data_IF_031182776211
#
_entry.id   IF_031182776211
#
_cell.length_a   1.000
_cell.length_b   1.000
_cell.length_c   1.000
_cell.angle_alpha   90.00
_cell.angle_beta   90.00
_cell.angle_gamma   90.00
#
_symmetry.space_group_name_H-M   'P 1'
#
loop_
_entity.id
_entity.type
_entity.pdbx_description
1 polymer ?
#
# COMPACT_ATOMS: atom_id res chain seq x y z
N UNK A 1 34.72 -31.35 31.27
CA UNK A 1 33.24 -31.24 31.42
C UNK A 1 33.17 -30.26 31.64
N UNK A 2 33.84 -29.06 32.12
CA UNK A 2 33.31 -27.26 32.76
C UNK A 2 33.18 -26.81 31.47
N UNK A 3 34.02 -26.68 30.74
CA UNK A 3 34.73 -25.85 29.15
C UNK A 3 33.64 -25.78 28.06
N UNK A 4 33.05 -26.77 27.74
CA UNK A 4 31.75 -26.92 26.95
C UNK A 4 30.54 -26.60 27.12
N UNK A 5 30.08 -26.59 28.65
CA UNK A 5 29.26 -26.15 29.10
C UNK A 5 28.75 -24.20 29.53
N UNK A 6 30.50 -24.04 29.68
CA UNK A 6 30.79 -22.56 29.55
C UNK A 6 30.98 -21.89 28.27
N UNK A 7 31.35 -22.21 27.24
CA UNK A 7 31.32 -22.15 25.65
C UNK A 7 30.07 -21.97 25.15
N UNK A 8 29.12 -22.75 25.49
CA UNK A 8 27.95 -23.29 25.23
C UNK A 8 26.91 -21.69 26.27
N UNK A 9 27.50 -21.73 27.00
CA UNK A 9 26.69 -19.91 27.59
C UNK A 9 27.15 -19.35 27.40
N UNK A 10 28.50 -18.93 27.09
CA UNK A 10 28.77 -17.50 26.26
C UNK A 10 27.99 -18.00 24.72
N UNK A 11 28.23 -18.82 24.22
CA UNK A 11 27.38 -18.45 22.45
C UNK A 11 26.02 -18.38 23.19
N UNK A 12 25.24 -18.67 23.26
CA UNK A 12 23.98 -18.31 23.89
C UNK A 12 23.78 -16.75 24.28
N UNK A 13 24.80 -16.36 24.84
CA UNK A 13 24.64 -15.26 25.61
C UNK A 13 25.05 -14.81 24.50
N UNK A 14 26.13 -14.72 23.57
CA UNK A 14 26.32 -14.28 22.44
C UNK A 14 25.01 -14.05 20.80
N UNK A 15 24.82 -15.35 21.45
CA UNK A 15 23.20 -15.18 19.95
C UNK A 15 21.93 -14.27 20.79
N UNK A 16 21.59 -14.13 21.83
CA UNK A 16 20.76 -13.72 22.49
C UNK A 16 20.84 -12.25 22.32
N UNK A 17 22.13 -11.38 22.60
CA UNK A 17 22.69 -10.12 22.46
C UNK A 17 22.63 -9.86 20.64
N UNK A 18 23.26 -10.95 19.68
CA UNK A 18 22.74 -10.52 18.08
C UNK A 18 21.57 -10.17 18.33
N UNK A 19 20.52 -11.28 18.81
CA UNK A 19 19.14 -11.32 18.48
C UNK A 19 18.50 -9.70 18.74
N UNK A 20 19.01 -9.51 20.12
CA UNK A 20 18.61 -8.10 20.43
C UNK A 20 18.69 -7.01 19.17
N UNK A 21 20.10 -7.18 19.04
CA UNK A 21 20.69 -6.18 18.02
C UNK A 21 19.92 -5.87 16.79
N UNK A 22 19.64 -7.17 16.18
CA UNK A 22 18.64 -7.40 14.97
C UNK A 22 17.56 -6.60 14.61
N UNK A 23 17.17 -6.05 16.22
CA UNK A 23 16.02 -5.26 15.70
C UNK A 23 16.11 -4.15 15.58
N UNK A 24 15.82 -4.08 14.43
CA UNK A 24 16.03 -2.46 13.86
C UNK A 24 15.03 -1.46 13.24
N UNK A 25 14.59 -0.36 12.43
CA UNK A 25 13.41 0.59 11.93
C UNK A 25 13.03 -0.10 10.70
N UNK A 26 14.27 -0.62 9.75
CA UNK A 26 13.62 -1.41 8.41
C UNK A 26 12.57 -2.42 9.34
N UNK A 27 12.52 -3.63 10.40
CA UNK A 27 11.89 -4.33 10.53
C UNK A 27 10.21 -3.80 10.86
N UNK A 28 10.49 -2.67 11.83
CA UNK A 28 8.95 -1.73 12.05
C UNK A 28 8.21 -1.20 10.83
N UNK A 29 8.86 -0.89 9.92
CA UNK A 29 8.92 -0.36 8.62
C UNK A 29 7.61 -1.48 7.40
N UNK A 30 8.68 -2.84 7.96
CA UNK A 30 8.27 -3.91 6.87
C UNK A 30 7.24 -4.52 7.59
N UNK A 31 6.87 -4.29 8.83
CA UNK A 31 5.50 -5.05 9.34
C UNK A 31 4.71 -4.15 9.19
N UNK A 32 4.88 -2.87 9.45
CA UNK A 32 3.87 -1.64 8.99
C UNK A 32 3.15 -1.81 7.90
N UNK A 33 3.44 -2.00 6.88
CA UNK A 33 3.34 -2.38 5.47
C UNK A 33 2.89 -3.52 5.55
N UNK A 34 3.62 -4.41 5.58
CA UNK A 34 2.49 -5.63 5.46
C UNK A 34 1.12 -5.68 6.19
N UNK A 35 0.90 -4.98 7.36
CA UNK A 35 -0.29 -4.90 7.79
C UNK A 35 -0.70 -4.08 7.38
N UNK A 36 -0.61 -2.81 6.69
CA UNK A 36 -1.11 -2.03 5.74
C UNK A 36 -1.88 -3.09 4.66
N UNK A 37 -1.19 -3.79 3.90
CA UNK A 37 -1.84 -4.68 2.81
C UNK A 37 -2.88 -5.88 2.80
N UNK A 38 -2.53 -6.57 4.56
CA UNK A 38 -3.50 -7.11 4.94
C UNK A 38 -4.50 -6.59 5.55
N UNK A 39 -4.58 -5.32 6.45
CA UNK A 39 -5.71 -4.82 6.53
C UNK A 39 -6.40 -4.16 5.12
N UNK A 40 -5.76 -4.09 4.39
CA UNK A 40 -6.76 -3.45 2.80
C UNK A 40 -7.08 -4.45 2.13
N UNK A 41 -6.53 -5.57 2.16
CA UNK A 41 -7.35 -7.09 1.77
C UNK A 41 -8.52 -7.74 2.26
N UNK A 42 -8.31 -7.42 3.92
CA UNK A 42 -9.33 -7.87 4.93
C UNK A 42 -10.52 -7.27 4.23
N UNK A 43 -10.68 -5.75 4.58
CA UNK A 43 -11.43 -5.17 4.25
C UNK A 43 -12.14 -5.26 3.00
N UNK A 44 -11.56 -4.95 1.88
CA UNK A 44 -12.00 -5.70 0.71
C UNK A 44 -13.23 -6.49 0.51
N UNK A 45 -12.56 -8.11 1.16
CA UNK A 45 -13.34 -8.95 0.78
C UNK A 45 -14.70 -8.52 1.57
N UNK A 46 -14.24 -8.37 3.47
CA UNK A 46 -15.31 -8.15 4.27
C UNK A 46 -16.64 -7.09 3.25
N UNK A 47 -15.57 -5.94 2.55
CA UNK A 47 -16.84 -5.27 2.15
C UNK A 47 -17.29 -5.43 0.87
N UNK A 48 -16.88 -7.03 -0.02
CA UNK A 48 -17.32 -7.64 -1.13
C UNK A 48 -18.94 -8.54 -0.11
N UNK A 49 -18.66 -9.26 1.34
CA UNK A 49 -19.72 -9.88 2.22
C UNK A 49 -20.87 -8.81 2.39
N UNK A 50 -20.30 -7.64 2.50
CA UNK A 50 -21.40 -6.90 3.08
C UNK A 50 -22.50 -6.15 2.01
N UNK A 51 -21.65 -5.97 0.69
CA UNK A 51 -22.81 -6.04 -0.13
C UNK A 51 -23.46 -7.02 -0.29
N UNK A 52 -23.05 -8.23 -0.87
CA UNK A 52 -23.45 -9.18 -1.00
C UNK A 52 -24.61 -9.46 0.17
N UNK A 53 -24.37 -9.56 1.33
CA UNK A 53 -26.21 -9.57 2.55
C UNK A 53 -26.79 -8.36 2.31
N UNK A 54 -26.58 -7.12 1.80
CA UNK A 54 -27.12 -5.65 2.50
C UNK A 54 -28.07 -5.92 1.20
N UNK A 55 -27.35 -6.44 -0.03
CA UNK A 55 -28.43 -6.50 -1.09
C UNK A 55 -30.04 -7.28 -0.90
N UNK A 56 -29.79 -8.30 -0.11
CA UNK A 56 -31.10 -8.72 0.42
C UNK A 56 -32.20 -7.54 1.30
N UNK A 57 -31.73 -6.79 1.44
CA UNK A 57 -32.31 -5.49 1.45
C UNK A 57 -32.48 -4.88 0.92
N UNK A 58 -31.65 -3.67 0.21
CA UNK A 58 -31.42 -3.22 -0.94
C UNK A 58 -30.56 -3.20 -1.59
N UNK A 59 -30.76 -4.03 -3.12
CA UNK A 59 -30.06 -4.58 -4.07
C UNK A 59 -29.31 -3.47 -4.93
N UNK A 60 -30.37 -2.22 -4.86
CA UNK A 60 -30.46 -0.78 -5.68
C UNK A 60 -29.15 0.03 -5.24
N UNK A 61 -29.03 -0.19 -3.92
CA UNK A 61 -27.51 0.21 -3.99
C UNK A 61 -26.51 -0.08 -3.99
N UNK A 62 -26.52 -1.26 -4.39
CA UNK A 62 -25.14 -1.58 -4.84
C UNK A 62 -24.65 -1.47 -6.83
N UNK A 63 -25.63 -1.34 -7.40
CA UNK A 63 -25.40 -0.81 -8.36
C UNK A 63 -25.25 0.88 -8.38
N UNK A 64 -25.72 1.66 -7.59
CA UNK A 64 -25.40 2.70 -7.68
C UNK A 64 -24.04 3.38 -6.94
N UNK A 65 -23.88 2.66 -6.20
CA UNK A 65 -22.24 3.22 -5.26
C UNK A 65 -20.97 1.87 -5.75
N UNK A 66 -20.39 2.22 -6.59
CA UNK A 66 -19.37 1.46 -7.19
C UNK A 66 -17.90 1.50 -6.07
N UNK A 67 -17.97 2.58 -5.00
CA UNK A 67 -16.96 2.84 -4.41
C UNK A 67 -16.75 2.16 -2.87
N UNK A 68 -15.99 1.42 -2.53
CA UNK A 68 -15.84 0.27 -1.24
C UNK A 68 -16.36 1.54 -0.04
N UNK A 69 -15.73 2.46 0.19
CA UNK A 69 -15.58 3.00 1.42
C UNK A 69 -17.20 3.68 1.02
N UNK A 70 -17.29 4.43 0.16
CA UNK A 70 -18.41 5.29 0.24
C UNK A 70 -20.14 4.21 0.47
N UNK A 71 -20.08 3.05 -0.20
CA UNK A 71 -21.14 1.95 0.17
C UNK A 71 -20.98 1.67 1.70
N UNK A 72 -20.15 1.33 2.18
CA UNK A 72 -19.78 1.09 3.93
C UNK A 72 -20.25 2.24 4.64
N UNK A 73 -20.23 3.71 4.09
CA UNK A 73 -20.15 5.06 5.15
C UNK A 73 -22.03 4.97 4.59
N UNK A 74 -22.28 4.57 3.94
CA UNK A 74 -23.93 5.01 3.23
C UNK A 74 -24.62 3.91 4.29
N UNK A 75 -24.42 2.33 4.08
CA UNK A 75 -25.24 1.26 4.82
C UNK A 75 -25.38 1.76 6.59
N UNK A 76 -23.70 3.03 6.83
CA UNK A 76 -23.55 2.81 8.11
C UNK A 76 -24.73 3.76 8.96
N UNK A 77 -25.17 4.95 7.93
CA UNK A 77 -25.70 6.53 8.19
C UNK A 77 -27.15 6.52 7.69
N UNK A 78 -27.20 5.63 6.72
CA UNK A 78 -28.93 5.77 6.03
C UNK A 78 -29.91 4.42 6.11
N UNK A 79 -30.90 4.76 7.07
CA UNK A 79 -32.36 3.52 6.92
C UNK A 79 -32.65 3.88 5.35
N UNK A 80 -33.24 2.38 4.88
CA UNK A 80 -34.12 2.27 3.10
C UNK A 80 -34.99 3.26 2.92
N UNK A 81 -35.40 3.98 3.95
CA UNK A 81 -36.67 4.99 3.80
C UNK A 81 -35.48 6.52 3.71
N UNK A 82 -34.35 6.73 4.17
CA UNK A 82 -33.90 7.76 3.78
C UNK A 82 -33.22 7.69 2.59
N UNK A 83 -32.43 6.58 2.05
CA UNK A 83 -31.56 6.11 1.09
C UNK A 83 -32.60 6.68 -0.19
N UNK A 84 -33.97 6.21 -0.12
CA UNK A 84 -34.76 6.22 -1.33
C UNK A 84 -35.52 7.89 -1.33
N UNK A 85 -35.27 8.82 -0.22
CA UNK A 85 -35.77 10.29 -0.55
C UNK A 85 -34.48 11.22 -1.14
N UNK A 86 -33.07 10.33 -0.62
CA UNK A 86 -32.46 11.34 -1.63
C UNK A 86 -32.48 10.88 -3.42
N UNK A 87 -32.87 9.88 -4.10
CA UNK A 87 -32.72 8.92 -5.29
C UNK A 87 -34.24 10.19 -5.67
N UNK A 88 -34.08 11.08 -6.48
CA UNK A 88 -35.55 11.60 -6.90
C UNK A 88 -35.96 10.92 -8.28
N UNK A 89 -35.23 9.61 -8.43
CA UNK A 89 -35.73 9.03 -9.85
C UNK A 89 -36.27 7.76 -8.93
N UNK A 90 -38.08 7.45 -9.49
CA UNK A 90 -38.82 6.52 -8.85
C UNK A 90 -38.76 5.17 -8.64
N UNK A 91 -38.07 4.52 -7.37
CA UNK A 91 -38.37 3.53 -6.72
C UNK A 91 -39.37 3.15 -6.54
N UNK A 92 -40.39 2.90 -7.71
CA UNK A 92 -41.48 2.63 -7.49
C UNK A 92 -41.61 0.88 -7.65
N UNK A 93 -40.29 0.20 -7.77
CA UNK A 93 -40.37 -1.45 -7.58
C UNK A 93 -39.12 -1.84 -6.70
N UNK A 94 -39.02 -1.62 -5.41
CA UNK A 94 -38.59 -2.02 -4.25
C UNK A 94 -38.88 -3.99 -4.32
N UNK A 95 -37.52 -4.23 -5.31
CA UNK A 95 -36.92 -5.79 -5.25
C UNK A 95 -36.56 -6.27 -3.92
N UNK A 96 -36.02 -5.05 -3.10
CA UNK A 96 -35.04 -6.03 -1.50
C UNK A 96 -36.32 -6.06 -0.65
N UNK A 97 -36.15 -6.87 0.51
CA UNK A 97 -36.94 -7.27 1.14
C UNK A 97 -36.29 -6.71 2.70
N UNK A 98 -37.88 -6.08 3.55
CA UNK A 98 -37.89 -5.73 4.79
C UNK A 98 -37.28 -6.32 5.68
N UNK A 99 -36.00 -6.48 6.07
CA UNK A 99 -35.74 -7.34 6.99
C UNK A 99 -36.14 -6.36 8.86
N UNK A 100 -36.15 -7.31 9.63
CA UNK A 100 -36.44 -6.93 11.06
C UNK A 100 -35.39 -6.19 11.50
N UNK A 101 -35.10 -5.56 12.39
CA UNK A 101 -33.98 -4.91 13.31
C UNK A 101 -32.70 -5.89 13.50
N UNK A 102 -33.17 -7.16 14.42
CA UNK A 102 -32.70 -8.46 14.74
C UNK A 102 -31.74 -8.70 13.56
N UNK A 103 -32.04 -8.76 12.36
CA UNK A 103 -31.11 -9.58 11.26
C UNK A 103 -30.37 -8.10 10.71
N UNK A 104 -31.14 -6.88 10.76
CA UNK A 104 -30.36 -5.88 10.19
C UNK A 104 -29.19 -5.06 10.92
N UNK A 105 -29.46 -5.52 12.68
CA UNK A 105 -28.11 -5.32 13.76
C UNK A 105 -26.59 -5.72 13.39
N UNK A 106 -26.91 -7.14 12.91
CA UNK A 106 -25.60 -7.78 12.11
C UNK A 106 -25.02 -7.56 11.25
N UNK A 107 -25.85 -6.56 10.00
CA UNK A 107 -25.49 -5.89 8.79
C UNK A 107 -24.18 -4.54 9.07
N UNK A 108 -24.98 -4.28 10.18
CA UNK A 108 -24.89 -2.75 10.55
C UNK A 108 -23.64 -2.64 11.10
N UNK A 109 -23.36 -3.81 11.88
CA UNK A 109 -21.95 -4.28 12.98
C UNK A 109 -20.68 -5.02 12.09
N UNK A 110 -21.19 -5.41 11.06
CA UNK A 110 -19.93 -5.67 9.90
C UNK A 110 -19.24 -4.38 9.20
N UNK A 111 -20.23 -3.92 8.95
CA UNK A 111 -20.28 -2.41 8.34
C UNK A 111 -19.68 -1.47 9.21
N UNK A 112 -19.40 -1.38 10.72
CA UNK A 112 -18.52 -0.82 11.55
C UNK A 112 -17.44 -0.94 11.41
N UNK A 113 -17.08 -2.35 11.74
CA UNK A 113 -16.17 -3.47 11.84
C UNK A 113 -15.19 -2.99 10.62
N UNK A 114 -15.84 -2.89 9.34
CA UNK A 114 -15.01 -2.55 8.44
C UNK A 114 -14.75 -1.23 8.35
N UNK A 115 -15.25 -0.24 8.53
CA UNK A 115 -15.03 0.95 8.67
C UNK A 115 -13.80 1.14 10.45
N UNK A 116 -13.60 0.56 11.34
CA UNK A 116 -12.38 0.60 11.71
C UNK A 116 -11.11 0.11 11.67
N UNK A 117 -11.50 -1.23 10.65
CA UNK A 117 -10.46 -1.54 9.95
C UNK A 117 -9.76 -0.64 9.19
N UNK A 118 -10.56 0.11 8.25
CA UNK A 118 -9.98 1.25 7.36
C UNK A 118 -9.44 2.09 7.88
N UNK A 119 -9.76 2.92 9.36
CA UNK A 119 -9.45 3.51 10.36
C UNK A 119 -8.02 3.18 10.98
N UNK A 120 -8.09 1.83 11.26
CA UNK A 120 -6.57 1.35 11.66
C UNK A 120 -5.47 1.54 10.50
N UNK A 121 -6.09 1.12 9.18
CA UNK A 121 -5.30 1.12 8.20
C UNK A 121 -4.76 2.59 7.60
N UNK A 122 -5.16 3.69 8.40
CA UNK A 122 -5.12 5.11 7.98
C UNK A 122 -4.08 5.74 9.06
N UNK A 123 -4.04 5.07 10.47
CA UNK A 123 -3.39 4.91 11.30
C UNK A 123 -1.83 4.89 11.13
N UNK A 124 -1.53 3.49 10.31
CA UNK A 124 -0.60 2.99 10.26
C UNK A 124 0.12 3.11 8.71
N UNK A 125 -0.91 3.93 7.95
CA UNK A 125 0.16 4.84 6.53
C UNK A 125 0.76 5.84 7.39
N UNK A 126 -0.05 6.67 8.10
CA UNK A 126 0.67 7.81 9.07
C UNK A 126 2.03 7.73 9.47
N UNK A 127 1.55 6.76 10.42
CA UNK A 127 2.99 6.07 11.22
C UNK A 127 4.27 5.67 9.83
N UNK A 128 3.83 5.13 9.53
CA UNK A 128 5.10 4.47 8.19
C UNK A 128 5.42 6.05 7.31
N UNK A 129 4.69 6.59 6.96
CA UNK A 129 4.92 8.20 6.34
C UNK A 129 5.72 8.66 7.58
N UNK A 130 5.67 8.96 8.74
CA UNK A 130 6.75 8.97 9.73
C UNK A 130 7.97 9.00 10.18
N UNK A 131 7.72 7.62 10.24
CA UNK A 131 9.06 6.71 10.40
C UNK A 131 9.95 6.49 9.07
N UNK A 132 9.48 6.42 7.54
CA UNK A 132 10.13 6.47 6.33
C UNK A 132 10.91 7.73 6.23
N UNK A 133 10.23 8.70 6.84
CA UNK A 133 10.77 10.20 6.46
C UNK A 133 12.13 10.41 7.26
N UNK A 134 12.01 9.58 8.98
CA UNK A 134 12.95 9.66 9.45
C UNK A 134 14.18 8.73 9.29
N UNK A 135 14.15 7.54 8.62
CA UNK A 135 14.93 6.37 8.80
C UNK A 135 15.88 6.75 7.19
N UNK A 136 14.25 6.78 5.92
CA UNK A 136 15.34 6.96 4.96
C UNK A 136 14.38 8.35 3.91
N UNK A 137 14.75 9.26 4.30
CA UNK A 137 14.24 10.95 3.86
C UNK A 137 14.33 10.66 2.09
N UNK A 138 15.46 10.42 1.74
CA UNK A 138 15.45 10.34 0.32
C UNK A 138 14.81 9.45 -0.60
N UNK A 139 14.65 7.91 -0.07
CA UNK A 139 13.57 7.36 -0.87
C UNK A 139 12.22 7.53 -0.49
N UNK A 140 11.95 7.91 0.45
CA UNK A 140 10.54 8.57 1.30
C UNK A 140 9.92 9.90 0.12
N UNK A 141 11.18 10.51 0.22
CA UNK A 141 10.75 11.81 -1.02
C UNK A 141 10.64 11.62 -2.77
N UNK A 142 11.66 10.39 -3.25
CA UNK A 142 11.64 9.92 -4.62
C UNK A 142 10.85 8.59 -5.05
N UNK A 143 10.37 7.90 -4.34
CA UNK A 143 9.35 6.82 -4.24
C UNK A 143 8.06 7.21 -3.54
N UNK A 144 8.00 8.31 -2.66
CA UNK A 144 6.90 8.21 -1.74
C UNK A 144 6.97 6.82 -0.69
N UNK A 145 6.21 7.17 0.40
CA UNK A 145 6.17 6.31 1.77
C UNK A 145 6.16 5.15 1.49
N UNK A 146 4.92 4.85 1.06
CA UNK A 146 4.13 3.68 0.40
C UNK A 146 4.92 2.85 -0.24
N UNK A 147 5.35 3.09 -0.83
CA UNK A 147 6.21 2.78 -2.52
C UNK A 147 7.43 2.20 -2.02
N UNK A 148 8.13 3.18 -1.24
CA UNK A 148 9.85 2.83 -0.33
C UNK A 148 9.37 1.94 0.39
N UNK A 149 8.64 1.76 1.28
CA UNK A 149 7.74 0.63 2.47
C UNK A 149 8.08 -0.34 1.46
N UNK A 150 7.37 -0.27 0.75
CA UNK A 150 7.00 -1.99 -0.31
C UNK A 150 8.40 -2.86 -0.94
N UNK A 151 9.43 -1.15 -0.95
CA UNK A 151 10.81 -1.78 -1.84
C UNK A 151 11.56 -2.53 -1.07
N UNK A 152 11.43 -2.09 0.23
CA UNK A 152 11.93 -2.64 1.45
C UNK A 152 11.73 -3.75 2.35
N UNK A 153 10.44 -3.68 2.07
CA UNK A 153 9.50 -5.25 2.51
C UNK A 153 9.77 -6.60 1.74
N UNK A 154 10.26 -5.55 -0.07
CA UNK A 154 10.70 -7.14 -0.87
C UNK A 154 12.13 -7.16 -0.67
N UNK A 155 13.08 -6.42 -0.73
CA UNK A 155 14.27 -6.31 -0.13
C UNK A 155 14.74 -7.28 1.14
N UNK A 156 14.24 -6.89 1.92
CA UNK A 156 13.95 -6.85 3.66
C UNK A 156 15.00 -6.68 4.59
N UNK A 157 15.79 -5.63 3.81
CA UNK A 157 16.63 -4.48 4.69
C UNK A 157 16.63 -3.13 3.89
N UNK A 158 17.09 -1.85 4.35
CA UNK A 158 17.64 -1.25 3.03
C UNK A 158 19.00 -0.85 2.86
N UNK A 159 19.96 -1.77 3.89
CA UNK A 159 20.84 -2.71 3.51
C UNK A 159 20.72 -3.26 2.08
N UNK A 160 20.04 -4.54 2.26
CA UNK A 160 19.81 -5.34 0.56
C UNK A 160 19.66 -4.58 -0.40
N UNK A 161 18.35 -3.42 -0.15
CA UNK A 161 17.52 -2.17 -1.27
C UNK A 161 19.13 -1.63 -1.47
N UNK A 162 20.25 -1.15 -1.06
CA UNK A 162 21.19 -0.29 -1.15
C UNK A 162 22.18 -1.16 -2.37
N UNK A 163 22.12 -2.55 -1.95
CA UNK A 163 23.27 -3.46 -2.41
C UNK A 163 23.03 -3.76 -4.11
N UNK A 164 21.19 -4.07 -4.29
CA UNK A 164 21.20 -3.87 -5.35
C UNK A 164 20.66 -3.17 -6.63
N UNK A 165 20.52 -3.42 -7.58
CA UNK A 165 21.25 -2.90 -8.95
C UNK A 165 19.96 -2.12 -9.20
N UNK A 166 19.74 -1.24 -9.73
CA UNK A 166 18.29 -0.37 -10.87
C UNK A 166 17.57 -1.12 -11.10
N UNK A 167 18.36 -2.01 -11.87
CA UNK A 167 17.56 -3.01 -13.02
C UNK A 167 16.61 -3.98 -12.08
N UNK A 168 17.19 -4.13 -10.92
CA UNK A 168 16.39 -5.12 -10.10
C UNK A 168 15.09 -4.28 -9.55
N UNK A 169 15.64 -3.00 -8.60
CA UNK A 169 14.69 -2.56 -8.07
C UNK A 169 13.66 -2.44 -8.68
N UNK A 170 13.57 -2.17 -9.90
CA UNK A 170 12.52 -2.03 -11.38
C UNK A 170 11.83 -2.98 -11.15
N UNK A 171 12.13 -4.11 -10.78
CA UNK A 171 11.13 -5.34 -10.86
C UNK A 171 10.67 -5.76 -9.76
N UNK A 172 11.22 -5.24 -8.67
CA UNK A 172 10.38 -5.74 -7.42
C UNK A 172 9.08 -5.74 -6.95
N UNK A 173 8.27 -6.66 -6.49
CA UNK A 173 6.83 -6.87 -6.63
C UNK A 173 6.42 -7.84 -8.12
N UNK A 174 7.57 -7.91 -9.15
CA UNK A 174 6.83 -8.44 -10.38
C UNK A 174 7.37 -10.24 -10.20
N UNK A 175 7.84 -10.71 -9.50
CA UNK A 175 8.73 -11.52 -9.25
C UNK A 175 8.48 -13.12 -10.46
N UNK A 176 6.88 -13.18 -9.88
CA UNK A 176 6.21 -14.03 -10.57
C UNK A 176 6.24 -14.16 -12.21
N UNK A 177 6.22 -12.76 -12.21
CA UNK A 177 5.86 -12.66 -14.26
C UNK A 177 7.51 -12.73 -14.67
N UNK A 178 8.69 -12.20 -13.50
CA UNK A 178 9.79 -12.53 -14.12
C UNK A 178 10.25 -14.17 -14.26
N UNK A 179 9.99 -14.96 -13.42
CA UNK A 179 9.85 -15.69 -13.06
C UNK A 179 9.83 -16.96 -14.15
N UNK A 180 8.50 -16.30 -14.37
CA UNK A 180 7.39 -17.03 -15.79
C UNK A 180 8.29 -16.85 -17.07
N UNK A 181 9.05 -15.22 -17.17
CA UNK A 181 9.89 -15.06 -18.16
C UNK A 181 11.17 -16.27 -18.05
N UNK A 182 11.57 -16.60 -17.14
CA UNK A 182 12.71 -17.16 -17.64
C UNK A 182 12.38 -18.64 -17.47
N UNK A 183 11.47 -18.74 -16.91
CA UNK A 183 10.89 -20.43 -17.14
C UNK A 183 10.35 -20.95 -18.45
N UNK A 184 9.36 -19.83 -19.12
CA UNK A 184 8.34 -20.31 -20.35
C UNK A 184 9.24 -19.49 -21.48
N UNK A 185 10.39 -18.14 -21.49
CA UNK A 185 10.21 -17.23 -22.69
C UNK A 185 9.38 -16.12 -22.64
N UNK A 186 8.48 -16.24 -21.87
CA UNK A 186 7.19 -15.09 -21.69
C UNK A 186 7.59 -13.83 -21.55
N UNK A 187 7.30 -12.54 -22.24
CA UNK A 187 8.01 -11.49 -22.60
C UNK A 187 8.32 -10.94 -21.21
N UNK A 188 9.01 -10.49 -20.71
CA UNK A 188 9.73 -9.55 -19.35
C UNK A 188 8.61 -8.57 -18.95
N UNK A 189 8.52 -8.67 -17.52
CA UNK A 189 8.03 -7.79 -16.93
C UNK A 189 8.48 -6.46 -17.11
N UNK A 190 8.05 -5.11 -16.90
CA UNK A 190 8.95 -4.01 -17.72
C UNK A 190 8.72 -3.26 -15.99
N UNK A 191 7.87 -3.14 -15.23
CA UNK A 191 8.04 -2.68 -13.88
C UNK A 191 7.31 -3.89 -12.82
N UNK A 192 7.32 -3.43 -11.78
CA UNK A 192 6.92 -4.47 -10.31
C UNK A 192 6.14 -3.04 -9.16
N UNK A 193 6.03 -2.71 -8.32
CA UNK A 193 5.67 -1.64 -7.26
C UNK A 193 5.99 -0.07 -7.93
N UNK A 194 6.64 0.10 -9.12
CA UNK A 194 7.02 1.16 -8.98
C UNK A 194 5.90 1.81 -10.13
N UNK A 195 4.94 0.37 -10.89
CA UNK A 195 3.33 1.06 -11.48
C UNK A 195 2.41 1.71 -10.94
N UNK A 196 2.77 2.08 -9.16
CA UNK A 196 1.87 2.54 -8.40
C UNK A 196 2.39 4.03 -8.42
N UNK A 197 3.44 4.26 -8.86
CA UNK A 197 3.74 5.50 -8.71
C UNK A 197 2.86 6.69 -9.76
N UNK A 198 2.68 7.82 -8.98
CA UNK A 198 2.10 8.97 -9.46
C UNK A 198 2.98 8.77 -11.10
N UNK A 199 4.19 9.64 -11.00
CA UNK A 199 4.96 9.19 -12.33
C UNK A 199 4.52 8.68 -13.32
N UNK A 200 4.67 7.42 -12.86
CA UNK A 200 4.86 6.09 -13.50
C UNK A 200 3.60 5.90 -14.58
N UNK A 201 2.20 6.20 -13.71
CA UNK A 201 1.19 6.35 -13.92
C UNK A 201 0.11 7.91 -14.94
N UNK A 202 0.99 9.01 -14.62
CA UNK A 202 0.79 9.72 -15.88
C UNK A 202 1.90 9.78 -16.91
N UNK A 203 2.64 8.83 -16.87
CA UNK A 203 3.40 8.92 -18.17
C UNK A 203 2.63 7.87 -19.05
N UNK A 204 2.59 8.45 -20.61
CA UNK A 204 2.17 7.24 -21.73
C UNK A 204 2.20 6.13 -21.66
N UNK A 205 1.36 4.98 -22.09
CA UNK A 205 1.07 3.55 -21.88
C UNK A 205 2.69 2.90 -22.58
N UNK A 206 3.34 3.52 -23.44
CA UNK A 206 4.02 2.51 -24.14
C UNK A 206 5.84 3.50 -23.39
N UNK A 207 5.39 4.41 -22.78
CA UNK A 207 6.55 5.10 -21.93
C UNK A 207 6.55 4.29 -20.12
N UNK A 208 5.97 4.00 -20.27
CA UNK A 208 5.64 3.56 -18.48
C UNK A 208 7.08 2.81 -18.34
N UNK A 209 7.06 2.14 -19.09
CA UNK A 209 8.52 1.60 -19.08
C UNK A 209 9.57 1.86 -18.99
N UNK A 210 10.20 3.14 -19.75
CA UNK A 210 11.32 4.09 -19.48
C UNK A 210 11.21 4.87 -18.48
N UNK A 211 9.73 5.35 -17.82
CA UNK A 211 9.64 5.86 -17.11
C UNK A 211 10.04 4.90 -15.52
N UNK A 212 9.63 3.90 -15.88
CA UNK A 212 10.24 3.34 -14.65
C UNK A 212 11.39 2.55 -14.15
N UNK A 213 11.91 2.79 -15.42
CA UNK A 213 13.43 2.37 -15.30
C UNK A 213 14.19 3.97 -14.85
N UNK A 214 13.86 4.99 -15.18
CA UNK A 214 14.73 6.46 -14.79
C UNK A 214 14.12 6.86 -13.32
N UNK A 215 12.94 6.43 -12.96
CA UNK A 215 12.46 6.57 -11.36
C UNK A 215 13.32 5.23 -10.75
N UNK A 216 13.73 4.17 -11.49
CA UNK A 216 14.55 2.95 -10.28
C UNK A 216 15.74 3.64 -10.49
N UNK A 217 16.58 4.38 -11.46
CA UNK A 217 17.59 4.96 -11.10
C UNK A 217 17.74 5.74 -10.47
N UNK A 218 16.90 6.71 -9.76
CA UNK A 218 16.72 7.59 -9.12
C UNK A 218 16.68 7.31 -7.43
N UNK A 219 15.70 5.93 -7.16
CA UNK A 219 15.96 5.28 -6.23
C UNK A 219 16.88 5.06 -5.78
N UNK A 220 17.84 3.94 -6.83
CA UNK A 220 18.58 3.50 -6.71
C UNK A 220 19.62 4.18 -5.99
N UNK A 221 19.93 5.49 -6.53
CA UNK A 221 20.86 6.17 -6.06
C UNK A 221 20.26 7.17 -4.85
N UNK A 222 19.10 7.44 -4.62
CA UNK A 222 18.57 7.79 -2.68
C UNK A 222 18.87 6.62 -1.80
N UNK A 223 18.71 5.55 -2.21
CA UNK A 223 18.46 4.46 -1.42
C UNK A 223 20.11 4.34 -0.79
N UNK A 224 20.93 4.61 -1.85
CA UNK A 224 21.99 4.60 -1.21
C UNK A 224 22.88 5.73 -0.32
N UNK A 225 22.49 6.64 -0.51
CA UNK A 225 22.70 8.11 0.10
C UNK A 225 22.24 7.80 1.54
N UNK A 226 21.18 7.35 1.48
CA UNK A 226 20.20 6.44 3.19
C UNK A 226 20.73 5.88 3.41
N UNK A 227 21.48 5.25 2.80
CA UNK A 227 21.89 4.11 3.71
C UNK A 227 23.16 4.32 4.25
N UNK A 228 24.22 5.14 3.11
CA UNK A 228 25.73 5.56 3.47
C UNK A 228 25.40 6.97 4.19
N UNK A 229 24.36 7.01 4.88
CA UNK A 229 24.47 8.43 5.61
C UNK A 229 24.46 9.91 4.56
N UNK A 230 24.73 9.97 3.30
CA UNK A 230 24.98 10.79 2.72
C UNK A 230 23.67 12.20 3.08
N UNK A 231 23.87 13.43 2.25
CA UNK A 231 23.01 14.67 2.87
C UNK A 231 21.32 13.77 1.90
N UNK A 232 20.52 15.41 2.16
CA UNK A 232 19.73 15.24 1.29
C UNK A 232 19.34 15.42 -0.09
N UNK A 233 19.15 14.57 -1.05
CA UNK A 233 19.15 15.24 -2.36
C UNK A 233 18.03 15.11 -2.99
N UNK A 234 16.93 14.57 -2.82
CA UNK A 234 15.89 13.83 -3.10
C UNK A 234 15.24 14.86 -4.38
N UNK A 235 15.44 16.09 -4.00
CA UNK A 235 14.81 17.19 -4.72
C UNK A 235 15.59 17.12 -6.54
N UNK A 236 17.13 17.04 -5.55
CA UNK A 236 17.33 17.49 -7.19
C UNK A 236 17.30 15.93 -8.03
N UNK A 237 16.87 15.00 -7.63
CA UNK A 237 16.75 13.80 -8.23
C UNK A 237 15.23 14.03 -8.72
N UNK A 238 14.10 14.08 -8.07
CA UNK A 238 13.02 14.74 -8.24
C UNK A 238 13.20 15.51 -10.27
N UNK A 239 13.69 16.54 -9.33
CA UNK A 239 13.97 17.79 -10.73
C UNK A 239 14.33 17.64 -12.23
N UNK A 240 15.66 16.06 -11.74
CA UNK A 240 16.41 15.23 -13.27
C UNK A 240 14.92 14.77 -13.74
N UNK A 241 14.13 13.91 -12.83
CA UNK A 241 12.75 13.44 -13.53
C UNK A 241 11.73 14.17 -14.47
N UNK A 242 11.50 14.93 -13.82
CA UNK A 242 10.56 16.17 -14.56
C UNK A 242 10.74 16.68 -15.71
N UNK A 243 12.17 16.84 -15.61
CA UNK A 243 12.89 17.60 -16.72
C UNK A 243 12.88 16.96 -17.62
N UNK A 244 13.70 15.50 -17.61
CA UNK A 244 13.64 14.56 -18.66
C UNK A 244 12.31 14.01 -19.53
N UNK A 245 10.68 14.12 -18.45
CA UNK A 245 9.86 13.48 -19.42
C UNK A 245 9.02 14.60 -19.44
N UNK A 246 8.84 15.89 -19.03
CA UNK A 246 7.91 16.78 -18.80
C UNK A 246 6.90 16.66 -18.18
N UNK A 247 7.40 15.37 -17.09
CA UNK A 247 5.91 14.81 -16.61
C UNK A 247 5.94 16.02 -14.86
N UNK A 248 4.85 16.94 -14.48
CA UNK A 248 5.24 17.43 -13.43
C UNK A 248 4.55 16.39 -11.90
N UNK A 249 5.53 16.28 -11.59
CA UNK A 249 4.85 15.66 -9.85
C UNK A 249 3.86 16.86 -9.63
N UNK A 250 2.66 16.41 -8.51
CA UNK A 250 2.15 17.44 -7.86
C UNK A 250 2.51 17.53 -6.49
N UNK A 251 2.92 18.41 -6.23
CA UNK A 251 4.24 18.20 -4.91
C UNK A 251 3.18 17.33 -3.86
N UNK A 252 4.04 16.77 -2.13
CA UNK A 252 3.24 15.82 -2.00
C UNK A 252 2.36 16.53 -0.46
N UNK A 253 1.29 17.00 -0.44
CA UNK A 253 0.85 18.02 0.18
C UNK A 253 -0.53 18.07 -0.28
N UNK A 254 -1.78 17.95 -1.60
CA UNK A 254 -2.49 18.25 -1.64
C UNK A 254 -3.41 16.51 -2.21
N UNK A 255 -2.97 15.51 -1.64
CA UNK A 255 -3.44 13.85 -2.02
C UNK A 255 -4.79 13.96 -1.21
N UNK A 256 -5.12 14.88 0.03
CA UNK A 256 -6.39 14.33 0.69
C UNK A 256 -7.71 15.31 0.23
N UNK A 257 -7.40 15.60 -1.33
CA UNK A 257 -8.66 15.90 -1.64
C UNK A 257 -9.15 15.47 -2.91
N UNK A 258 -9.01 14.34 -3.78
CA UNK A 258 -9.06 13.76 -4.60
C UNK A 258 -9.69 12.31 -4.56
N UNK A 259 -10.19 11.88 -3.36
CA UNK A 259 -11.20 10.90 -3.96
C UNK A 259 -12.68 11.13 -4.20
N UNK A 260 -12.78 11.14 -5.73
CA UNK A 260 -14.27 10.99 -6.52
C UNK A 260 -14.13 11.58 -8.46
N UNK A 261 -14.02 11.02 -8.52
CA UNK A 261 -14.17 10.42 -10.08
C UNK A 261 -13.08 8.92 -10.28
N UNK A 262 -14.82 8.28 -10.95
CA UNK A 262 -14.09 6.79 -11.35
C UNK A 262 -15.24 5.97 -11.16
#
# INVERSE_FOLDING_TARGET
>A
MSTLSELRRQNLKLAKKLVKESVNQDLFIVNAISNVEELAKIANTLTKRLREWYAIYFPELEKKVQDNEAFVKLVLKADKKGLLAEGKDNVKDEMGADLEKQDLEPILSLASIITDLLREKQLLEDYLDKTMKAHAPNLSAVAGSLIGAKLLKEAGSLKRLAMMRSSTIQLLGAEKALFRHIRTGARPPKYGYLLQHQFVQKAKKDERGKAARALADKIFLAVRVDYFKGSYIADKLIAELEERFKISLDKAGDASSRGGRG
#
